data_IF_600119162505
#
_entry.id   IF_600119162505
#
_cell.length_a   1.000
_cell.length_b   1.000
_cell.length_c   1.000
_cell.angle_alpha   90.00
_cell.angle_beta   90.00
_cell.angle_gamma   90.00
#
_symmetry.space_group_name_H-M   'P 1'
#
loop_
_entity.id
_entity.type
_entity.pdbx_description
1 polymer ?
#
# COMPACT_ATOMS: atom_id res chain seq x y z
N UNK A 1 -38.13 -50.34 -12.10
CA UNK A 1 -38.13 -51.19 -11.11
C UNK A 1 -38.26 -50.03 -9.87
N UNK A 2 -38.77 -49.97 -9.19
CA UNK A 2 -38.95 -48.85 -7.71
C UNK A 2 -38.33 -49.59 -6.65
N UNK A 3 -37.01 -48.85 -6.37
CA UNK A 3 -36.58 -49.28 -5.40
C UNK A 3 -37.41 -49.10 -3.66
N UNK A 4 -37.97 -50.50 -3.12
CA UNK A 4 -38.66 -49.74 -2.01
C UNK A 4 -38.15 -49.96 -0.45
N UNK A 5 -37.30 -48.92 -0.47
CA UNK A 5 -36.47 -48.25 0.54
C UNK A 5 -37.39 -48.78 1.77
N UNK A 6 -36.60 -49.39 2.41
CA UNK A 6 -37.09 -49.87 3.68
C UNK A 6 -37.54 -49.08 4.58
N UNK A 7 -38.50 -48.33 5.42
CA UNK A 7 -38.36 -47.31 6.82
C UNK A 7 -37.64 -48.09 7.62
N UNK A 8 -37.21 -48.94 8.07
CA UNK A 8 -36.58 -49.07 9.04
C UNK A 8 -34.99 -49.13 8.60
N UNK A 9 -34.73 -48.74 7.30
CA UNK A 9 -33.08 -48.27 6.96
C UNK A 9 -33.04 -46.61 7.33
N UNK A 10 -34.21 -46.06 7.03
CA UNK A 10 -34.54 -44.94 6.79
C UNK A 10 -34.55 -44.50 8.17
N UNK A 11 -35.00 -44.82 9.42
CA UNK A 11 -34.76 -44.78 10.76
C UNK A 11 -33.65 -44.95 11.41
N UNK A 12 -32.35 -45.55 10.71
CA UNK A 12 -31.51 -46.07 11.24
C UNK A 12 -30.45 -44.72 10.78
N UNK A 13 -30.78 -44.62 9.48
CA UNK A 13 -30.06 -43.44 9.00
C UNK A 13 -29.62 -42.04 9.88
N UNK A 14 -31.66 -41.85 10.32
CA UNK A 14 -32.07 -41.03 10.66
C UNK A 14 -31.54 -40.89 12.25
N UNK A 15 -31.28 -41.91 13.22
CA UNK A 15 -30.77 -41.75 14.30
C UNK A 15 -29.49 -41.51 14.49
N UNK A 16 -28.39 -42.05 13.22
CA UNK A 16 -27.27 -42.06 13.15
C UNK A 16 -27.23 -40.34 12.93
N UNK A 17 -27.75 -39.66 12.23
CA UNK A 17 -27.51 -38.41 11.63
C UNK A 17 -27.89 -37.59 13.36
N UNK A 18 -28.94 -38.09 14.03
CA UNK A 18 -28.93 -37.47 14.89
C UNK A 18 -28.34 -37.57 15.87
N UNK A 19 -27.42 -38.59 16.17
CA UNK A 19 -26.42 -38.89 17.17
C UNK A 19 -25.09 -38.05 16.64
N UNK A 20 -24.51 -37.87 15.40
CA UNK A 20 -24.05 -37.09 15.11
C UNK A 20 -24.32 -35.35 14.90
N UNK A 21 -25.59 -35.01 14.54
CA UNK A 21 -25.57 -33.81 15.32
C UNK A 21 -25.87 -33.48 16.77
N UNK A 22 -26.33 -34.30 17.72
CA UNK A 22 -26.56 -34.26 19.01
C UNK A 22 -25.04 -34.64 19.85
N UNK A 23 -23.83 -35.51 18.79
CA UNK A 23 -22.68 -34.96 19.35
C UNK A 23 -21.95 -33.82 18.16
N UNK A 24 -22.40 -32.68 18.74
CA UNK A 24 -21.54 -31.88 18.58
C UNK A 24 -20.61 -31.66 19.80
N UNK A 25 -19.81 -31.01 19.15
CA UNK A 25 -18.47 -30.82 20.38
C UNK A 25 -18.50 -30.19 21.59
N UNK A 26 -19.36 -30.55 22.51
CA UNK A 26 -19.66 -30.20 23.61
C UNK A 26 -18.32 -31.47 24.44
N UNK A 27 -17.81 -31.47 24.30
CA UNK A 27 -16.20 -31.99 25.32
C UNK A 27 -15.56 -30.59 25.79
N UNK A 28 -15.95 -29.35 24.95
CA UNK A 28 -15.00 -28.17 25.89
C UNK A 28 -16.28 -28.04 26.85
N UNK A 29 -15.87 -28.48 28.03
CA UNK A 29 -16.40 -27.83 29.06
C UNK A 29 -16.45 -26.95 28.98
N UNK A 30 -17.76 -25.90 30.04
CA UNK A 30 -17.47 -24.42 30.46
C UNK A 30 -16.58 -24.35 31.54
N UNK A 31 -15.07 -24.75 31.36
CA UNK A 31 -14.15 -24.25 31.71
C UNK A 31 -14.69 -22.25 31.60
N UNK A 32 -14.94 -21.90 33.04
CA UNK A 32 -14.91 -20.31 33.29
C UNK A 32 -13.18 -20.10 33.20
N UNK A 33 -13.27 -19.73 32.05
CA UNK A 33 -11.75 -19.41 31.65
C UNK A 33 -11.21 -18.67 32.62
N UNK A 34 -10.13 -19.35 33.49
CA UNK A 34 -9.70 -18.67 34.87
C UNK A 34 -8.91 -17.25 34.41
N UNK A 35 -9.85 -16.17 35.32
CA UNK A 35 -9.44 -15.09 34.70
C UNK A 35 -7.99 -14.51 35.36
N UNK A 36 -7.59 -13.95 34.42
CA UNK A 36 -5.94 -13.44 34.57
C UNK A 36 -6.63 -12.20 34.36
N UNK A 37 -6.07 -11.10 35.35
CA UNK A 37 -5.86 -9.23 35.63
C UNK A 37 -5.16 -9.08 34.75
N UNK A 38 -3.69 -9.45 34.53
CA UNK A 38 -2.96 -8.86 33.49
C UNK A 38 -3.36 -9.12 32.05
N UNK A 39 -4.18 -10.31 31.51
CA UNK A 39 -4.34 -10.39 30.19
C UNK A 39 -5.49 -9.43 29.90
N UNK A 40 -6.65 -8.99 30.56
CA UNK A 40 -7.55 -8.52 30.67
C UNK A 40 -7.31 -6.72 30.73
N UNK A 41 -6.47 -6.73 31.65
CA UNK A 41 -5.57 -5.75 31.94
C UNK A 41 -4.92 -4.83 30.77
N UNK A 42 -3.86 -5.80 30.21
CA UNK A 42 -3.41 -5.47 29.06
C UNK A 42 -4.36 -5.09 27.70
N UNK A 43 -5.37 -6.00 27.70
CA UNK A 43 -6.40 -5.98 26.39
C UNK A 43 -7.39 -4.91 26.64
N UNK A 44 -7.24 -4.08 27.76
CA UNK A 44 -8.17 -3.01 28.14
C UNK A 44 -7.11 -1.85 27.71
N UNK A 45 -5.96 -1.80 27.89
CA UNK A 45 -5.23 -0.95 27.70
C UNK A 45 -4.37 -0.50 26.41
N UNK A 46 -4.29 -1.74 25.95
CA UNK A 46 -4.30 -1.54 24.46
C UNK A 46 -5.59 -0.96 23.29
N UNK A 47 -6.78 -1.11 24.12
CA UNK A 47 -7.80 -0.21 23.17
C UNK A 47 -8.32 0.94 24.05
N UNK A 48 -7.41 1.39 25.12
CA UNK A 48 -7.22 2.55 24.97
C UNK A 48 -5.99 3.25 24.63
N UNK A 49 -5.25 3.02 24.12
CA UNK A 49 -4.24 3.47 23.38
C UNK A 49 -3.19 3.45 24.15
N UNK A 50 -3.23 2.64 25.13
CA UNK A 50 -2.41 2.84 26.27
C UNK A 50 -0.82 1.35 25.96
N UNK A 51 -0.43 2.35 24.94
CA UNK A 51 0.88 0.59 24.05
C UNK A 51 1.50 -0.02 25.28
N UNK A 52 2.41 0.99 25.79
CA UNK A 52 3.25 0.31 26.22
C UNK A 52 3.11 -0.08 27.96
N UNK A 53 1.70 0.57 28.23
CA UNK A 53 1.23 -0.09 29.33
C UNK A 53 0.57 -1.49 28.76
N UNK A 54 -0.01 -1.98 27.98
CA UNK A 54 -0.38 -3.10 27.01
C UNK A 54 0.37 -3.94 26.98
N UNK A 55 1.57 -3.63 26.60
CA UNK A 55 3.10 -4.28 26.57
C UNK A 55 2.84 -4.96 27.38
N UNK A 56 3.46 -3.93 29.20
CA UNK A 56 3.76 -3.87 29.78
C UNK A 56 3.02 -5.55 30.83
N UNK A 57 1.67 -5.33 31.02
CA UNK A 57 0.73 -6.26 31.41
C UNK A 57 0.32 -7.58 30.27
N UNK A 58 0.49 -7.76 29.61
CA UNK A 58 0.75 -8.71 28.57
C UNK A 58 1.97 -9.60 28.65
N UNK A 59 2.70 -9.13 29.16
CA UNK A 59 4.27 -9.48 29.57
C UNK A 59 4.13 -10.19 30.80
N UNK A 60 3.35 -9.81 31.77
CA UNK A 60 3.33 -10.64 32.67
C UNK A 60 2.88 -11.88 32.76
N UNK A 61 2.26 -12.38 31.60
CA UNK A 61 1.77 -13.81 31.28
C UNK A 61 2.87 -14.39 31.29
N UNK A 62 3.11 -15.75 31.93
CA UNK A 62 3.91 -16.14 32.03
C UNK A 62 3.90 -17.63 30.62
N UNK A 63 4.81 -18.28 29.79
CA UNK A 63 4.55 -19.19 28.96
C UNK A 63 3.55 -20.62 29.06
N UNK A 64 3.68 -20.42 30.86
CA UNK A 64 2.89 -21.88 31.43
C UNK A 64 1.14 -21.42 31.15
N UNK A 65 0.94 -20.54 30.90
CA UNK A 65 -0.35 -19.76 31.13
C UNK A 65 -1.41 -20.20 30.10
N UNK A 66 -2.71 -20.28 29.99
CA UNK A 66 -3.33 -20.81 28.62
C UNK A 66 -3.47 -19.50 27.48
N UNK A 67 -3.36 -17.95 28.59
CA UNK A 67 -3.46 -16.72 27.86
C UNK A 67 -2.22 -16.47 27.25
N UNK A 68 -0.82 -17.24 26.86
CA UNK A 68 0.19 -16.76 26.50
C UNK A 68 0.18 -16.82 25.35
N UNK A 69 -0.27 -17.49 24.39
CA UNK A 69 0.04 -17.60 22.77
C UNK A 69 -1.22 -16.16 22.34
N UNK A 70 -2.23 -15.77 22.91
CA UNK A 70 -3.13 -14.55 22.88
C UNK A 70 -2.25 -13.56 23.49
N UNK A 71 -1.79 -13.56 24.55
CA UNK A 71 -0.84 -12.29 25.02
C UNK A 71 0.75 -11.98 24.16
N UNK A 72 1.25 -13.00 23.31
CA UNK A 72 2.04 -12.75 22.71
C UNK A 72 1.52 -12.24 20.95
N UNK A 73 0.24 -12.61 20.62
CA UNK A 73 -0.48 -12.11 19.34
C UNK A 73 -0.90 -10.92 19.71
N UNK A 74 -1.31 -10.40 20.77
CA UNK A 74 -1.67 -9.09 21.15
C UNK A 74 -0.67 -8.01 21.43
N UNK A 75 0.34 -8.28 22.21
CA UNK A 75 1.73 -7.98 21.91
C UNK A 75 2.74 -7.61 20.50
N UNK A 76 2.11 -8.24 19.35
CA UNK A 76 2.75 -8.32 18.29
C UNK A 76 1.80 -7.14 17.21
N UNK A 77 0.58 -7.14 18.02
CA UNK A 77 -0.51 -6.18 17.42
C UNK A 77 0.04 -4.63 17.65
N UNK A 78 0.54 -4.19 18.67
CA UNK A 78 1.01 -3.10 19.07
C UNK A 78 1.62 -2.26 18.52
N UNK A 79 2.51 -2.81 17.20
CA UNK A 79 4.04 -1.50 16.59
C UNK A 79 2.69 -0.91 15.51
N UNK A 80 1.42 -2.23 15.01
CA UNK A 80 0.49 -1.45 14.00
C UNK A 80 -0.40 -0.70 14.72
N UNK A 81 -1.17 -0.78 15.96
CA UNK A 81 -2.04 -0.34 16.67
C UNK A 81 -1.29 1.19 16.70
N UNK A 82 -0.46 1.32 17.04
CA UNK A 82 1.14 2.59 17.56
C UNK A 82 1.40 3.71 16.27
N UNK A 83 1.52 2.67 15.09
CA UNK A 83 1.58 3.52 13.65
C UNK A 83 0.46 3.93 13.24
N UNK A 84 -0.82 3.34 12.93
CA UNK A 84 -1.61 4.18 12.76
C UNK A 84 -2.46 5.52 13.67
N UNK A 85 -2.19 5.22 14.85
CA UNK A 85 -2.19 6.51 15.82
C UNK A 85 -1.36 7.78 15.46
N UNK A 86 -0.60 7.31 15.37
CA UNK A 86 0.70 7.80 15.14
C UNK A 86 0.61 8.87 13.58
N UNK A 87 0.29 8.10 12.79
CA UNK A 87 -0.10 8.65 11.41
C UNK A 87 -1.47 9.70 11.32
N UNK A 88 -2.85 9.08 12.31
CA UNK A 88 -4.03 9.45 12.49
C UNK A 88 -3.25 11.35 13.48
N UNK A 89 -2.08 11.40 14.29
CA UNK A 89 -1.66 12.34 14.47
C UNK A 89 -1.03 12.97 14.22
N UNK A 90 0.00 12.80 12.74
CA UNK A 90 0.56 13.25 11.64
C UNK A 90 2.57 13.35 12.02
N UNK A 91 2.19 12.60 12.79
CA UNK A 91 3.53 12.15 13.20
C UNK A 91 4.37 11.16 12.80
N UNK A 92 4.78 11.86 11.64
CA UNK A 92 5.00 10.52 10.13
C UNK A 92 6.46 9.80 10.72
N UNK A 93 7.24 10.13 11.34
CA UNK A 93 8.72 9.48 12.04
C UNK A 93 8.44 8.29 12.66
N UNK A 94 7.44 8.86 13.37
CA UNK A 94 6.63 7.78 14.39
C UNK A 94 6.01 6.72 13.83
N UNK A 95 5.38 7.25 13.10
CA UNK A 95 4.13 6.04 12.01
C UNK A 95 5.38 5.35 11.79
N UNK A 96 6.36 5.49 10.82
CA UNK A 96 7.16 4.96 9.99
C UNK A 96 8.12 3.73 10.59
N UNK A 97 8.45 4.54 11.70
CA UNK A 97 9.26 3.84 13.12
C UNK A 97 8.24 2.39 13.29
N UNK A 98 7.09 2.84 13.89
CA UNK A 98 6.41 1.55 14.60
C UNK A 98 5.19 0.97 13.54
N UNK A 99 5.33 0.81 11.98
CA UNK A 99 5.12 0.14 11.09
C UNK A 99 6.13 -0.92 10.37
N UNK A 100 7.67 0.02 10.91
CA UNK A 100 8.81 -0.92 10.45
C UNK A 100 8.39 -1.82 11.44
N UNK A 101 8.51 -2.11 12.20
CA UNK A 101 8.31 -3.52 13.62
C UNK A 101 7.23 -4.62 13.23
N UNK A 102 6.25 -3.56 12.57
CA UNK A 102 5.03 -5.35 12.07
C UNK A 102 5.98 -6.33 11.62
N UNK A 103 5.59 -7.69 12.48
CA UNK A 103 6.29 -9.04 11.70
C UNK A 103 5.83 -8.90 10.35
N UNK A 104 6.96 -9.82 9.66
CA UNK A 104 6.60 -10.02 8.15
C UNK A 104 5.77 -10.80 7.82
N UNK A 105 5.41 -11.95 8.95
CA UNK A 105 4.11 -12.76 8.58
C UNK A 105 3.13 -12.53 9.52
N UNK A 106 2.74 -11.42 9.94
CA UNK A 106 1.59 -10.57 10.79
C UNK A 106 0.78 -10.30 9.89
N UNK A 107 -0.62 -10.59 10.33
CA UNK A 107 -2.18 -10.17 9.41
C UNK A 107 -2.03 -8.99 9.22
N UNK A 108 -1.40 -7.78 10.14
CA UNK A 108 -1.37 -6.64 9.73
C UNK A 108 0.08 -5.98 8.91
N UNK A 109 1.06 -6.77 8.49
CA UNK A 109 1.82 -6.96 7.84
C UNK A 109 1.75 -6.08 6.39
N UNK A 110 0.71 -6.29 5.32
CA UNK A 110 0.66 -6.04 3.95
C UNK A 110 -0.06 -4.55 4.13
N UNK A 111 -0.71 -4.63 5.29
CA UNK A 111 -1.56 -3.06 5.42
C UNK A 111 -0.25 -1.90 5.87
N UNK A 112 0.47 -2.49 7.11
CA UNK A 112 1.60 -1.67 7.32
C UNK A 112 2.24 -1.37 6.43
N UNK A 113 2.64 -1.95 5.62
CA UNK A 113 3.51 -2.20 4.48
C UNK A 113 3.39 -0.75 3.25
N UNK A 114 1.38 -0.85 3.04
CA UNK A 114 0.72 -0.13 2.48
C UNK A 114 0.98 1.19 3.17
N UNK A 115 0.47 1.78 4.43
CA UNK A 115 1.11 2.68 5.11
C UNK A 115 2.53 3.46 4.92
N UNK A 116 3.09 2.50 4.94
CA UNK A 116 4.34 3.08 4.80
C UNK A 116 4.94 3.59 3.70
N UNK A 117 4.38 3.21 2.24
CA UNK A 117 4.55 3.19 0.74
C UNK A 117 3.75 4.71 1.26
N UNK A 118 2.47 4.47 1.62
CA UNK A 118 1.70 6.17 1.46
C UNK A 118 2.77 7.33 1.89
N UNK A 119 3.32 7.10 3.03
CA UNK A 119 3.70 7.77 3.60
C UNK A 119 4.76 8.71 2.93
N UNK A 120 5.96 7.44 2.38
CA UNK A 120 7.31 7.82 1.73
C UNK A 120 6.93 8.42 0.34
N UNK A 121 5.37 8.10 -0.08
CA UNK A 121 5.78 8.73 -1.31
C UNK A 121 5.02 10.34 -1.33
N UNK A 122 4.17 10.41 -0.47
CA UNK A 122 4.21 11.81 0.26
C UNK A 122 5.45 12.64 0.40
N UNK A 123 6.01 11.88 1.33
CA UNK A 123 7.27 12.73 1.55
C UNK A 123 8.22 13.10 0.47
N UNK A 124 8.74 11.55 -0.42
CA UNK A 124 8.86 12.14 -1.97
C UNK A 124 8.39 13.30 -2.55
N UNK A 125 7.27 13.46 -2.34
CA UNK A 125 6.50 14.34 -3.50
C UNK A 125 6.48 15.61 -3.00
N UNK A 126 6.58 15.51 -1.61
CA UNK A 126 7.13 17.23 -0.76
C UNK A 126 8.33 17.66 -1.08
N UNK A 127 9.32 16.58 -1.18
CA UNK A 127 10.64 16.80 -0.97
C UNK A 127 11.14 17.58 -2.56
N UNK A 128 10.50 16.82 -3.77
CA UNK A 128 10.78 17.09 -4.99
C UNK A 128 9.73 18.12 -5.23
N UNK A 129 8.80 19.07 -4.47
CA UNK A 129 8.08 20.31 -4.73
C UNK A 129 9.16 21.02 -4.36
N UNK A 130 9.55 22.20 -5.04
CA UNK A 130 9.91 23.68 -4.94
C UNK A 130 8.90 24.43 -4.26
N UNK A 131 8.89 24.73 -3.57
CA UNK A 131 8.13 25.71 -3.04
C UNK A 131 7.68 26.87 -3.20
N UNK A 132 6.80 26.95 -4.65
CA UNK A 132 7.22 28.12 -5.18
C UNK A 132 5.38 29.02 -4.62
N UNK A 133 5.98 29.49 -3.69
CA UNK A 133 4.83 30.58 -3.34
C UNK A 133 6.01 32.22 -4.12
N UNK A 134 4.81 31.71 -5.26
CA UNK A 134 4.91 33.21 -6.15
C UNK A 134 4.49 34.30 -5.49
N UNK A 135 5.24 35.60 -5.06
CA UNK A 135 4.93 36.88 -4.97
C UNK A 135 4.51 37.35 -6.34
N UNK A 136 3.79 37.27 -6.94
CA UNK A 136 2.65 37.58 -8.11
C UNK A 136 1.57 37.84 -7.70
N UNK A 137 1.37 38.85 -7.13
CA UNK A 137 0.08 39.85 -6.62
C UNK A 137 -1.25 40.24 -7.71
N UNK A 138 -0.75 39.47 -9.45
CA UNK A 138 -1.60 39.59 -10.86
C UNK A 138 -2.17 38.58 -11.04
N UNK A 139 -2.05 37.41 -10.40
CA UNK A 139 -2.77 35.94 -11.04
C UNK A 139 -3.13 35.51 -9.87
N UNK A 140 -4.41 35.09 -9.16
CA UNK A 140 -5.16 34.63 -8.43
C UNK A 140 -5.62 33.29 -9.28
N UNK A 141 -4.78 31.88 -8.25
CA UNK A 141 -5.46 30.61 -8.76
C UNK A 141 -4.70 29.90 -10.08
N UNK A 142 -3.51 30.26 -10.19
CA UNK A 142 -2.53 29.29 -10.46
C UNK A 142 -0.80 28.97 -9.97
N UNK A 143 -1.11 28.01 -8.99
CA UNK A 143 0.16 27.77 -8.48
C UNK A 143 1.25 27.28 -9.38
N UNK A 144 1.85 27.37 -9.99
CA UNK A 144 2.71 26.91 -10.88
C UNK A 144 4.13 25.96 -9.87
N UNK A 145 3.29 24.41 -9.70
CA UNK A 145 4.16 23.74 -9.35
C UNK A 145 5.36 23.57 -9.68
N UNK A 146 6.61 23.82 -9.11
CA UNK A 146 7.63 23.33 -9.69
C UNK A 146 8.37 22.15 -8.90
N UNK A 147 9.21 21.62 -9.33
CA UNK A 147 10.19 20.43 -9.22
C UNK A 147 11.44 20.56 -9.22
N UNK A 148 11.96 20.08 -8.56
CA UNK A 148 13.41 19.60 -8.57
C UNK A 148 13.67 18.09 -9.19
N UNK A 149 14.01 18.53 -10.45
CA UNK A 149 14.17 17.43 -11.65
C UNK A 149 15.67 16.68 -11.43
N UNK A 150 15.58 15.78 -9.72
CA UNK A 150 16.26 15.09 -9.27
C UNK A 150 15.66 13.08 -10.13
N UNK A 151 16.39 12.94 -10.71
CA UNK A 151 16.13 11.66 -11.02
C UNK A 151 15.97 10.82 -10.49
N UNK A 152 17.06 10.27 -9.73
CA UNK A 152 16.94 9.46 -8.66
C UNK A 152 15.87 9.41 -7.77
N UNK A 153 15.35 10.80 -7.27
CA UNK A 153 14.24 11.00 -6.21
C UNK A 153 13.09 10.14 -6.68
N UNK A 154 12.64 11.25 -8.34
CA UNK A 154 11.35 10.74 -9.22
C UNK A 154 11.49 9.10 -9.24
N UNK A 155 12.38 8.55 -10.09
CA UNK A 155 12.52 7.09 -10.24
C UNK A 155 11.76 6.08 -8.87
N UNK A 156 13.11 6.77 -7.59
CA UNK A 156 11.89 6.27 -6.19
C UNK A 156 10.49 6.80 -6.08
N UNK A 157 10.12 7.49 -6.78
CA UNK A 157 8.74 8.37 -6.36
C UNK A 157 7.70 7.46 -7.13
N UNK A 158 8.19 7.14 -8.27
CA UNK A 158 7.81 6.06 -9.24
C UNK A 158 7.57 5.20 -8.75
N UNK A 159 8.54 4.34 -8.35
CA UNK A 159 8.39 2.82 -8.13
C UNK A 159 7.62 3.01 -7.01
N UNK A 160 7.46 3.54 -6.19
CA UNK A 160 6.55 3.41 -4.95
C UNK A 160 4.66 3.69 -5.45
N UNK A 161 4.77 4.56 -6.28
CA UNK A 161 3.30 4.36 -6.95
C UNK A 161 3.12 3.16 -7.46
N UNK A 162 4.41 2.81 -8.79
CA UNK A 162 3.57 1.58 -9.52
C UNK A 162 3.66 0.33 -8.05
N UNK A 163 4.11 -0.29 -6.88
CA UNK A 163 4.46 -0.65 -6.06
C UNK A 163 3.15 -0.56 -5.55
N UNK A 164 2.49 0.50 -5.07
CA UNK A 164 0.76 0.95 -4.64
C UNK A 164 -0.57 0.45 -5.32
N UNK A 165 0.28 0.01 -6.93
CA UNK A 165 -0.49 -0.40 -7.78
C UNK A 165 -1.99 1.19 -7.65
N UNK A 166 -1.87 2.46 -7.40
CA UNK A 166 -2.32 3.38 -7.41
C UNK A 166 -2.36 3.93 -8.41
N UNK A 167 -3.51 4.00 -9.44
CA UNK A 167 -2.92 4.80 -10.73
C UNK A 167 -3.08 6.20 -10.81
N UNK A 168 -3.47 7.07 -9.78
CA UNK A 168 -3.62 8.67 -9.56
C UNK A 168 -2.12 8.87 -9.43
N UNK A 169 -1.50 7.88 -8.56
CA UNK A 169 -0.11 8.41 -8.00
C UNK A 169 0.70 7.90 -8.91
N UNK A 170 0.80 6.95 -9.86
CA UNK A 170 1.47 6.68 -11.27
C UNK A 170 0.85 8.10 -12.32
N UNK A 171 -0.26 8.36 -12.44
CA UNK A 171 -0.25 9.30 -13.70
C UNK A 171 0.16 10.99 -13.01
N UNK A 172 0.43 11.42 -11.56
CA UNK A 172 1.07 12.47 -11.05
C UNK A 172 2.64 12.62 -11.44
N UNK A 173 3.47 10.99 -10.84
CA UNK A 173 4.43 10.52 -11.23
C UNK A 173 4.76 10.49 -13.13
N UNK A 174 4.02 10.20 -14.07
CA UNK A 174 4.33 10.69 -15.56
C UNK A 174 4.06 12.13 -15.76
N UNK A 175 3.10 13.02 -14.62
CA UNK A 175 3.16 14.58 -15.03
C UNK A 175 5.06 15.24 -14.51
N UNK A 176 5.02 14.87 -13.02
CA UNK A 176 6.52 15.37 -12.80
C UNK A 176 7.71 14.90 -13.75
N UNK A 177 7.68 13.30 -14.48
CA UNK A 177 8.58 12.90 -14.99
C UNK A 177 8.28 13.56 -16.57
N UNK A 178 7.37 13.87 -17.26
CA UNK A 178 7.35 14.96 -18.52
C UNK A 178 7.51 16.41 -18.21
N UNK A 179 7.44 16.87 -16.96
CA UNK A 179 8.10 18.56 -16.66
C UNK A 179 9.75 18.24 -16.45
N UNK A 180 9.99 17.22 -15.97
CA UNK A 180 11.55 16.57 -15.79
C UNK A 180 11.91 16.77 -17.84
N UNK A 181 11.16 15.99 -18.52
CA UNK A 181 11.73 16.23 -20.07
C UNK A 181 11.43 17.46 -20.60
N UNK A 182 10.70 17.91 -19.97
CA UNK A 182 10.82 19.47 -20.74
C UNK A 182 11.94 20.53 -20.19
N UNK A 183 12.10 20.78 -18.75
CA UNK A 183 13.19 21.36 -17.88
C UNK A 183 14.37 20.95 -18.30
N UNK A 184 14.46 19.29 -18.49
CA UNK A 184 16.21 18.98 -18.38
C UNK A 184 17.27 20.05 -19.32
N UNK A 185 18.18 20.06 -18.54
CA UNK A 185 19.36 21.14 -19.07
C UNK A 185 20.58 20.47 -19.69
N UNK A 186 20.28 19.42 -19.96
CA UNK A 186 21.24 18.29 -20.50
C UNK A 186 20.73 17.19 -21.17
N UNK A 187 21.51 16.60 -22.02
CA UNK A 187 20.71 15.69 -23.03
C UNK A 187 20.79 14.33 -22.44
N UNK A 188 21.79 14.20 -21.18
CA UNK A 188 21.33 12.77 -20.53
C UNK A 188 20.47 12.58 -19.68
N UNK A 189 20.04 13.77 -19.21
CA UNK A 189 19.08 14.46 -18.14
C UNK A 189 17.70 13.88 -19.05
N UNK A 190 17.37 14.10 -20.20
CA UNK A 190 16.52 14.17 -20.88
C UNK A 190 16.33 12.67 -21.35
N UNK A 191 17.23 11.92 -21.78
CA UNK A 191 17.43 10.51 -22.05
C UNK A 191 16.77 9.69 -20.62
N UNK A 192 17.26 10.09 -19.47
CA UNK A 192 16.89 9.45 -18.15
C UNK A 192 15.63 9.71 -18.05
N UNK A 193 15.14 10.93 -18.63
CA UNK A 193 13.97 11.01 -17.91
C UNK A 193 12.64 10.16 -19.08
N UNK A 194 13.09 10.22 -19.92
CA UNK A 194 12.52 9.62 -21.14
C UNK A 194 12.66 7.58 -21.56
N UNK A 195 13.77 7.25 -20.63
CA UNK A 195 13.81 6.31 -20.39
C UNK A 195 12.78 5.73 -19.60
N UNK A 196 12.73 6.67 -18.19
CA UNK A 196 11.51 6.60 -17.45
C UNK A 196 10.50 6.45 -17.56
N UNK A 197 10.22 7.43 -18.79
CA UNK A 197 9.00 7.39 -18.95
C UNK A 197 8.19 6.05 -19.56
N UNK A 198 9.07 5.66 -20.54
CA UNK A 198 9.10 4.07 -21.20
C UNK A 198 9.25 3.08 -20.23
N UNK A 199 9.46 2.93 -18.82
CA UNK A 199 9.57 1.82 -18.17
C UNK A 199 8.00 2.06 -17.51
N UNK A 200 7.78 2.94 -16.97
CA UNK A 200 5.87 3.84 -16.50
C UNK A 200 5.49 2.67 -17.60
N UNK A 201 5.07 3.71 -18.80
CA UNK A 201 4.56 3.00 -20.09
C UNK A 201 4.27 1.05 -19.84
N UNK A 202 5.53 0.68 -20.03
CA UNK A 202 5.80 -0.97 -20.42
C UNK A 202 5.01 -1.81 -19.48
N UNK A 203 5.32 -0.95 -17.63
CA UNK A 203 4.74 -2.07 -16.83
C UNK A 203 3.28 -1.47 -16.44
N UNK A 204 2.50 -0.82 -17.11
CA UNK A 204 1.39 -0.22 -16.79
C UNK A 204 0.74 -0.71 -17.81
N UNK A 205 -0.90 -0.94 -17.55
CA UNK A 205 -1.87 -1.59 -18.28
C UNK A 205 -2.89 -0.67 -18.51
N UNK A 206 -3.15 0.40 -18.12
CA UNK A 206 -4.12 1.70 -17.50
C UNK A 206 -4.49 2.52 -19.57
N UNK A 207 -5.43 2.42 -19.80
CA UNK A 207 -5.37 3.71 -20.86
C UNK A 207 -5.42 4.64 -20.96
N UNK A 208 -5.53 5.36 -19.49
CA UNK A 208 -5.52 6.85 -19.13
C UNK A 208 -3.59 7.11 -19.24
N UNK A 209 -2.85 5.93 -18.65
CA UNK A 209 -1.33 6.79 -18.33
C UNK A 209 -1.10 6.42 -20.06
N UNK A 210 -1.20 5.29 -20.62
CA UNK A 210 -1.12 5.60 -22.18
C UNK A 210 -1.25 6.67 -22.85
N UNK A 211 -2.47 7.05 -22.31
CA UNK A 211 -3.55 8.47 -23.53
C UNK A 211 -2.30 9.81 -22.95
N UNK A 212 -1.70 9.62 -21.73
CA UNK A 212 -1.12 10.80 -21.30
C UNK A 212 0.14 10.88 -21.71
N UNK A 213 0.79 10.33 -21.61
CA UNK A 213 2.19 9.74 -22.74
C UNK A 213 2.31 9.99 -23.92
N UNK A 214 1.33 9.99 -24.45
CA UNK A 214 1.02 9.42 -25.94
C UNK A 214 0.81 11.16 -26.33
N UNK A 215 -0.06 11.45 -25.62
CA UNK A 215 -0.64 12.93 -25.76
C UNK A 215 1.15 13.90 -25.51
N UNK A 216 1.53 13.72 -24.87
CA UNK A 216 2.53 14.59 -24.19
C UNK A 216 3.60 14.34 -25.61
N UNK A 217 4.43 12.89 -25.74
CA UNK A 217 5.08 13.26 -27.00
C UNK A 217 4.74 13.72 -27.99
N UNK A 218 3.03 13.29 -28.62
CA UNK A 218 2.65 14.13 -29.58
C UNK A 218 2.55 15.78 -29.72
N UNK A 219 2.98 16.47 -28.36
CA UNK A 219 2.44 17.52 -28.31
C UNK A 219 3.39 18.48 -28.50
N UNK A 220 4.62 17.85 -27.87
CA UNK A 220 6.31 18.20 -27.67
C UNK A 220 6.96 17.67 -28.86
N UNK A 221 6.37 16.70 -29.65
CA UNK A 221 6.82 16.28 -30.87
C UNK A 221 8.24 16.92 -31.62
N UNK A 222 7.88 17.78 -31.89
CA UNK A 222 8.16 18.74 -32.67
C UNK A 222 10.29 19.40 -31.71
N UNK A 223 10.09 19.49 -30.69
CA UNK A 223 10.98 19.85 -29.93
C UNK A 223 11.92 18.51 -29.99
N UNK A 224 11.38 17.27 -29.46
CA UNK A 224 12.30 15.93 -29.10
C UNK A 224 12.62 15.74 -30.63
N UNK A 225 11.82 15.72 -31.40
CA UNK A 225 12.07 15.23 -32.35
C UNK A 225 13.27 16.06 -33.58
N UNK A 226 13.63 17.53 -32.97
CA UNK A 226 14.36 17.91 -33.97
C UNK A 226 15.78 17.53 -33.04
N UNK A 227 15.84 17.18 -32.13
CA UNK A 227 17.52 16.36 -31.46
C UNK A 227 17.41 14.66 -31.96
N UNK A 228 18.08 14.89 -33.43
CA UNK A 228 17.98 13.74 -34.05
C UNK A 228 18.69 12.32 -32.94
N UNK A 229 18.74 12.68 -31.93
CA UNK A 229 19.20 11.26 -31.23
C UNK A 229 18.09 10.68 -30.58
N UNK A 230 16.91 11.44 -30.28
CA UNK A 230 16.22 11.01 -29.45
C UNK A 230 15.01 10.47 -30.25
N UNK A 231 14.91 11.19 -31.49
CA UNK A 231 14.23 10.40 -32.78
C UNK A 231 13.76 9.03 -32.63
N UNK A 232 14.54 8.12 -32.43
CA UNK A 232 14.49 6.62 -32.64
C UNK A 232 13.17 6.74 -31.03
N UNK A 233 13.97 6.41 -30.12
CA UNK A 233 13.20 6.34 -28.81
C UNK A 233 12.56 6.67 -28.94
N UNK A 234 11.77 8.06 -29.47
CA UNK A 234 10.49 8.78 -29.05
C UNK A 234 9.78 8.15 -30.03
N UNK A 235 9.81 7.87 -31.68
CA UNK A 235 8.99 6.99 -32.32
C UNK A 235 8.60 5.53 -31.61
N UNK A 236 9.60 4.74 -31.15
CA UNK A 236 9.12 3.84 -31.22
C UNK A 236 8.24 3.60 -29.51
N UNK A 237 8.19 4.68 -28.54
CA UNK A 237 7.67 4.76 -27.70
C UNK A 237 6.17 4.94 -28.11
N UNK A 238 6.31 6.22 -29.33
CA UNK A 238 4.93 6.44 -29.82
C UNK A 238 4.36 5.31 -30.56
N UNK A 239 4.86 4.57 -31.53
CA UNK A 239 4.82 3.68 -32.10
C UNK A 239 3.87 2.12 -30.94
N UNK A 240 4.62 2.08 -29.90
CA UNK A 240 3.98 1.05 -28.92
C UNK A 240 2.88 1.55 -28.21
N UNK A 241 2.65 2.81 -27.88
CA UNK A 241 2.02 3.72 -27.66
C UNK A 241 0.31 3.29 -27.54
N UNK A 242 0.58 3.82 -29.44
CA UNK A 242 -0.77 3.75 -29.84
C UNK A 242 -1.00 1.99 -30.63
N UNK A 243 -0.02 0.93 -30.68
CA UNK A 243 -0.55 0.29 -30.50
C UNK A 243 -1.37 -0.83 -29.42
N UNK A 244 -0.91 -0.47 -28.23
CA UNK A 244 -1.27 -0.48 -27.04
C UNK A 244 -2.87 0.09 -26.95
N UNK A 245 -3.32 0.50 -27.37
CA UNK A 245 -4.42 1.75 -27.46
C UNK A 245 -5.60 1.48 -28.59
N UNK A 246 -5.03 0.84 -29.55
CA UNK A 246 -5.75 0.19 -30.32
C UNK A 246 -7.00 -1.20 -29.86
#
# INVERSE_FOLDING_TARGET
MKMKISNKKYNFIIAISLCILLSGCSWFGDFAEPENDSYEAGKKALNEGKFELAKAKLREITPESPYYPQAVWLIQKVPFKKGIDAYEKQQLEVAISEFSKVPLHGQDYSEAQHYLNQINYEMLYDQLRIASKTEDLSNKDAEEIKFNYDIVLITKLVNIAEKMGDSKKVLESIDIVISGIKHSSSRSQTEDFLTLLEKIVSRNKEKRIFEKALNFLLTDFGKLYQQAEFRPQVFQLVGNLKMELM
#
